data_IF_952882961006
#
_entry.id   IF_952882961006
#
_cell.length_a   1.000
_cell.length_b   1.000
_cell.length_c   1.000
_cell.angle_alpha   90.00
_cell.angle_beta   90.00
_cell.angle_gamma   90.00
#
_symmetry.space_group_name_H-M   'P 1'
#
loop_
_entity.id
_entity.type
_entity.pdbx_description
1 polymer ?
#
# COMPACT_ATOMS: atom_id res chain seq x y z
N UNK A 1 3.70 1.69 -9.68
CA UNK A 1 2.90 1.15 -10.71
C UNK A 1 1.68 -0.21 -10.09
N UNK A 2 2.43 -1.46 -10.23
CA UNK A 2 1.78 -2.83 -10.14
C UNK A 2 1.65 -2.24 -8.51
N UNK A 3 2.43 -1.79 -7.89
CA UNK A 3 2.09 -1.74 -6.18
C UNK A 3 0.53 -1.15 -6.06
N UNK A 4 0.37 -0.05 -6.72
CA UNK A 4 -0.17 1.27 -6.61
C UNK A 4 -1.74 0.24 -7.21
N UNK A 5 -1.67 -0.43 -8.09
CA UNK A 5 -3.15 -1.29 -8.86
C UNK A 5 -3.24 -2.38 -8.03
N UNK A 6 -2.27 -2.77 -7.01
CA UNK A 6 -2.64 -4.55 -6.61
C UNK A 6 -2.33 -4.41 -5.23
N UNK A 7 -2.65 -2.74 -4.39
CA UNK A 7 -2.24 -2.88 -3.54
C UNK A 7 -2.76 -1.59 -2.75
N UNK A 8 -2.01 -0.42 -3.11
CA UNK A 8 -1.98 0.94 -2.00
C UNK A 8 -3.20 1.55 -2.65
N UNK A 9 -3.64 1.42 -4.06
CA UNK A 9 -5.19 2.18 -4.47
C UNK A 9 -6.16 1.47 -3.64
N UNK A 10 -6.40 -0.28 -2.79
CA UNK A 10 -7.27 -0.60 -2.48
C UNK A 10 -7.32 -0.85 -1.18
N UNK A 11 -5.79 -0.28 -0.59
CA UNK A 11 -5.85 0.39 0.98
C UNK A 11 -6.54 1.39 1.59
N UNK A 12 -6.20 2.23 0.64
CA UNK A 12 -6.32 3.84 0.54
C UNK A 12 -7.97 4.16 0.31
N UNK A 13 -8.59 3.00 -0.25
CA UNK A 13 -9.86 2.91 -0.88
C UNK A 13 -10.68 2.53 1.20
N UNK A 14 -10.32 1.20 1.11
CA UNK A 14 -10.59 0.87 2.00
C UNK A 14 -10.30 1.50 3.68
N UNK A 15 -9.05 2.26 3.65
CA UNK A 15 -9.17 2.97 4.72
C UNK A 15 -10.27 4.41 4.43
N UNK A 16 -10.58 4.57 3.00
CA UNK A 16 -11.30 5.71 3.13
C UNK A 16 -12.73 5.32 3.41
N UNK A 17 -13.40 3.62 3.40
CA UNK A 17 -14.69 3.03 3.32
C UNK A 17 -14.56 3.56 4.86
N UNK A 18 -13.76 2.53 5.81
CA UNK A 18 -14.24 2.75 7.34
C UNK A 18 -14.28 4.14 8.05
N UNK A 19 -13.62 5.09 7.58
CA UNK A 19 -13.54 6.60 8.12
C UNK A 19 -15.05 6.57 7.71
N UNK A 20 -15.86 6.37 6.36
CA UNK A 20 -16.79 6.75 6.18
C UNK A 20 -18.06 6.36 6.64
N UNK A 21 -17.29 4.92 7.23
CA UNK A 21 -18.91 4.46 8.15
C UNK A 21 -18.43 4.93 9.64
N UNK A 22 -18.22 5.88 10.09
CA UNK A 22 -17.87 6.27 11.27
C UNK A 22 -16.83 5.54 12.37
N UNK A 23 -16.20 5.19 11.57
CA UNK A 23 -14.74 4.11 12.43
C UNK A 23 -13.45 5.31 12.34
N UNK A 24 -13.46 5.98 13.67
CA UNK A 24 -12.66 6.60 13.90
C UNK A 24 -10.55 6.18 14.20
N UNK A 25 -11.14 5.09 14.71
CA UNK A 25 -9.89 3.89 15.10
C UNK A 25 -9.43 2.81 13.97
N UNK A 26 -8.98 3.92 12.62
CA UNK A 26 -8.33 3.00 12.19
C UNK A 26 -7.09 3.74 11.60
N UNK A 27 -6.12 2.33 11.88
CA UNK A 27 -4.48 2.89 11.61
C UNK A 27 -4.09 2.22 10.44
N UNK A 28 -3.50 2.88 10.44
CA UNK A 28 -2.31 3.10 8.43
C UNK A 28 -0.85 2.72 9.20
N UNK A 29 -0.04 1.87 8.48
CA UNK A 29 1.00 2.03 8.16
C UNK A 29 1.95 2.06 6.88
N UNK A 30 2.37 2.07 6.85
CA UNK A 30 3.50 1.69 5.39
C UNK A 30 5.16 0.97 6.54
N UNK A 31 5.34 -0.19 5.67
CA UNK A 31 6.78 -1.15 6.09
C UNK A 31 7.67 -0.35 5.34
N UNK A 32 8.38 0.15 6.02
CA UNK A 32 9.75 1.09 5.16
C UNK A 32 10.98 0.28 5.47
N UNK A 33 11.47 -0.99 6.10
CA UNK A 33 12.39 -1.10 6.86
C UNK A 33 13.01 -2.13 5.85
N UNK A 34 14.06 -1.57 5.04
CA UNK A 34 15.12 -3.02 4.20
C UNK A 34 15.70 -3.77 5.17
N UNK A 35 15.55 -5.04 5.74
CA UNK A 35 15.81 -5.85 5.89
C UNK A 35 16.48 -7.02 4.92
N UNK A 36 17.36 -7.94 5.24
CA UNK A 36 17.86 -9.65 4.85
C UNK A 36 17.19 -10.48 5.62
N UNK A 37 16.52 -9.84 6.55
CA UNK A 37 15.17 -11.12 8.09
C UNK A 37 14.09 -11.39 6.83
N UNK A 38 13.84 -12.93 6.84
CA UNK A 38 12.96 -12.89 5.50
C UNK A 38 13.22 -12.89 4.11
N UNK A 39 14.39 -12.19 3.88
CA UNK A 39 14.40 -12.33 2.04
C UNK A 39 14.83 -13.58 1.45
N UNK A 40 13.89 -14.02 1.07
CA UNK A 40 13.91 -15.29 -0.45
C UNK A 40 14.52 -14.95 -1.66
N UNK A 41 15.89 -14.77 -1.55
CA UNK A 41 16.83 -14.30 -2.47
C UNK A 41 17.72 -13.65 -2.51
N UNK A 42 18.91 -13.11 -3.58
CA UNK A 42 20.30 -12.35 -3.63
C UNK A 42 19.15 -11.24 -4.01
N UNK A 43 20.33 -10.20 -2.87
CA UNK A 43 19.24 -8.66 -3.04
C UNK A 43 20.25 -8.06 -4.81
N UNK A 44 19.11 -7.74 -4.98
CA UNK A 44 19.43 -7.04 -6.68
C UNK A 44 20.48 -5.99 -6.61
N UNK A 45 21.51 -6.23 -7.39
CA UNK A 45 22.84 -5.16 -7.12
C UNK A 45 21.73 -3.87 -7.40
N UNK A 46 21.78 -2.41 -6.54
CA UNK A 46 21.24 -1.23 -6.90
C UNK A 46 19.53 -1.55 -6.43
N UNK A 47 19.46 -1.99 -5.79
CA UNK A 47 17.72 -2.33 -4.83
C UNK A 47 18.01 -2.57 -3.71
N UNK A 48 19.46 -2.34 -3.06
CA UNK A 48 19.46 -2.63 -1.72
C UNK A 48 18.26 -2.11 -0.66
N UNK A 49 18.36 -1.00 -1.01
CA UNK A 49 16.80 -0.07 -0.15
C UNK A 49 15.33 -0.62 -0.57
N UNK A 50 15.07 -1.53 -1.04
CA UNK A 50 13.76 -1.74 -1.25
C UNK A 50 13.20 -2.77 -0.29
N UNK A 51 11.72 -2.52 0.01
CA UNK A 51 11.35 -3.29 0.65
C UNK A 51 10.09 -4.53 -0.26
N UNK A 52 10.42 -5.26 -0.10
CA UNK A 52 9.27 -6.39 -1.20
C UNK A 52 8.24 -6.93 -0.79
N UNK A 53 7.14 -7.18 -1.47
CA UNK A 53 5.90 -7.73 -0.61
C UNK A 53 6.07 -8.76 0.75
N UNK A 54 5.49 -8.87 1.76
CA UNK A 54 5.72 -9.83 2.71
C UNK A 54 6.77 -9.01 3.74
N UNK A 55 7.87 -8.58 3.36
CA UNK A 55 8.71 -7.82 4.04
C UNK A 55 8.73 -8.06 6.03
N UNK A 56 7.53 -7.28 6.16
CA UNK A 56 6.70 -7.02 7.30
C UNK A 56 6.75 -8.66 7.90
N UNK A 57 6.62 -9.56 7.58
CA UNK A 57 6.06 -11.16 8.03
C UNK A 57 7.23 -11.38 8.73
N UNK A 58 8.54 -11.54 8.79
CA UNK A 58 9.01 -12.26 10.02
C UNK A 58 8.97 -11.16 10.65
N UNK A 59 8.93 -9.67 10.77
CA UNK A 59 8.79 -9.27 12.09
C UNK A 59 7.83 -8.92 13.25
N UNK A 60 6.73 -8.97 12.06
CA UNK A 60 5.11 -9.00 12.78
C UNK A 60 5.41 -10.61 13.93
N UNK A 61 5.42 -11.68 13.19
CA UNK A 61 5.59 -13.00 13.97
C UNK A 61 6.75 -13.35 14.19
N UNK A 62 7.73 -13.16 14.60
CA UNK A 62 9.20 -13.61 14.49
C UNK A 62 9.51 -14.97 14.45
N UNK A 63 9.17 -14.94 12.83
CA UNK A 63 8.86 -16.30 12.37
C UNK A 63 10.04 -17.25 12.58
N UNK A 64 10.70 -18.16 13.26
CA UNK A 64 11.61 -18.92 13.65
C UNK A 64 12.49 -19.00 12.64
N UNK A 65 12.13 -19.90 11.94
CA UNK A 65 12.66 -19.94 10.67
C UNK A 65 13.64 -18.77 9.58
N UNK A 66 13.18 -17.74 9.73
CA UNK A 66 13.61 -16.78 8.74
C UNK A 66 14.27 -15.97 9.65
N UNK A 67 14.15 -15.65 10.94
CA UNK A 67 15.68 -15.14 11.52
C UNK A 67 16.65 -16.18 11.60
N UNK A 68 16.12 -18.00 12.46
CA UNK A 68 17.21 -18.81 12.04
C UNK A 68 18.47 -18.27 10.77
N UNK A 69 17.49 -18.74 9.77
CA UNK A 69 18.47 -18.01 8.64
C UNK A 69 18.91 -17.02 8.15
N UNK A 70 18.70 -15.68 8.77
CA UNK A 70 19.06 -14.79 8.27
C UNK A 70 20.69 -14.75 9.53
N UNK A 71 20.34 -14.78 10.72
CA UNK A 71 21.69 -15.09 11.95
C UNK A 71 22.74 -16.09 11.38
N UNK A 72 22.50 -17.55 10.40
CA UNK A 72 23.01 -17.73 9.65
C UNK A 72 23.96 -17.61 8.51
N UNK A 73 23.68 -16.89 7.83
CA UNK A 73 23.72 -15.65 6.92
C UNK A 73 24.86 -15.02 7.37
N UNK A 74 24.64 -14.62 8.76
CA UNK A 74 25.11 -13.09 9.49
C UNK A 74 23.96 -11.76 8.39
N UNK A 75 23.31 -11.76 8.50
CA UNK A 75 22.92 -10.66 8.03
C UNK A 75 21.80 -9.95 8.83
N UNK A 76 21.50 -10.35 10.04
CA UNK A 76 21.25 -10.13 10.93
C UNK A 76 21.82 -8.14 11.24
N UNK A 77 21.17 -7.39 11.62
CA UNK A 77 21.61 -6.24 11.64
C UNK A 77 21.25 -5.43 12.99
N UNK A 78 21.80 -4.95 13.71
CA UNK A 78 21.23 -4.29 15.27
C UNK A 78 19.96 -3.36 15.41
N UNK A 79 19.45 -3.16 14.54
CA UNK A 79 18.63 -2.85 14.43
C UNK A 79 17.17 -3.72 14.16
N UNK A 80 17.30 -4.48 13.51
CA UNK A 80 16.54 -5.62 13.02
C UNK A 80 15.18 -6.19 14.08
N UNK A 81 16.16 -6.48 15.63
CA UNK A 81 15.33 -6.66 16.60
C UNK A 81 14.91 -5.54 17.23
N UNK A 82 14.99 -4.31 17.09
CA UNK A 82 14.42 -3.01 18.07
C UNK A 82 13.15 -2.95 17.29
N UNK A 83 13.08 -3.12 15.84
CA UNK A 83 11.86 -3.12 14.39
C UNK A 83 10.66 -4.04 14.77
N UNK A 84 11.43 -5.12 15.03
CA UNK A 84 10.71 -6.67 15.61
C UNK A 84 9.85 -6.68 16.59
N UNK A 85 10.28 -5.88 18.01
CA UNK A 85 9.74 -5.77 19.07
C UNK A 85 8.97 -4.79 19.20
N UNK A 86 9.41 -3.65 18.27
CA UNK A 86 8.67 -2.67 17.97
C UNK A 86 7.17 -2.91 17.47
N UNK A 87 7.36 -3.83 16.35
CA UNK A 87 5.86 -4.12 15.68
C UNK A 87 4.78 -4.84 15.82
N UNK A 88 6.01 -6.36 16.65
CA UNK A 88 4.97 -7.32 17.86
C UNK A 88 4.51 -6.45 18.94
N UNK A 89 5.02 -5.15 19.54
CA UNK A 89 4.38 -4.96 20.37
C UNK A 89 3.10 -4.27 20.18
N UNK A 90 2.99 -3.08 19.17
CA UNK A 90 2.11 -2.49 17.92
C UNK A 90 1.16 -3.50 18.22
N UNK A 91 1.54 -4.60 17.28
CA UNK A 91 0.33 -5.48 16.94
C UNK A 91 -0.21 -6.18 18.10
N UNK A 92 0.06 -6.45 19.47
CA UNK A 92 -0.37 -7.32 20.51
C UNK A 92 -0.83 -6.04 21.33
N UNK A 93 -0.75 -4.77 21.56
CA UNK A 93 -1.51 -3.73 21.96
C UNK A 93 -2.38 -3.44 21.07
N UNK A 94 -2.97 -3.61 19.96
CA UNK A 94 -3.69 -3.66 19.12
C UNK A 94 -5.02 -4.21 19.41
N UNK A 95 -4.90 -5.82 19.09
CA UNK A 95 -5.56 -6.46 19.72
C UNK A 95 -6.01 -6.33 21.24
N UNK A 96 -5.15 -5.84 22.44
CA UNK A 96 -5.41 -5.82 23.97
C UNK A 96 -6.69 -4.58 23.48
N UNK A 97 -5.67 -3.55 23.16
CA UNK A 97 -6.51 -2.53 23.25
C UNK A 97 -7.04 -1.32 22.79
N UNK A 98 -7.06 -1.76 21.66
CA UNK A 98 -7.73 -1.62 19.86
C UNK A 98 -6.73 0.12 19.04
N UNK A 99 -5.56 -0.66 20.09
CA UNK A 99 -4.57 1.30 19.75
C UNK A 99 -3.37 0.44 19.95
N UNK A 100 -2.44 0.71 18.63
CA UNK A 100 -1.06 -0.12 18.61
C UNK A 100 -0.10 0.55 19.33
N UNK A 101 -0.51 1.93 20.22
CA UNK A 101 0.77 2.47 20.83
C UNK A 101 -0.11 3.18 22.28
N UNK A 102 0.52 2.71 23.41
CA UNK A 102 -0.71 3.25 24.48
C UNK A 102 0.17 4.27 24.85
N UNK A 103 0.84 5.17 23.94
CA UNK A 103 1.28 6.64 24.35
C UNK A 103 0.55 7.12 23.58
N UNK A 104 0.26 6.59 22.14
CA UNK A 104 -0.45 7.57 21.36
C UNK A 104 0.71 8.29 20.20
N UNK A 105 1.95 7.41 20.30
CA UNK A 105 2.72 8.21 19.27
C UNK A 105 2.64 7.32 17.73
N UNK A 106 1.53 6.67 17.75
CA UNK A 106 0.94 6.24 16.46
C UNK A 106 -0.29 6.76 16.44
N UNK A 107 -0.75 7.75 15.70
CA UNK A 107 -2.14 8.35 16.06
C UNK A 107 -2.97 7.76 14.82
N UNK A 108 -4.12 7.47 14.96
CA UNK A 108 -5.20 7.25 13.91
C UNK A 108 -5.26 8.14 12.30
N UNK A 109 -5.83 7.42 11.40
CA UNK A 109 -5.97 8.22 10.55
C UNK A 109 -6.86 9.92 10.64
N UNK A 110 -6.42 10.38 10.11
CA UNK A 110 -7.18 11.67 10.69
C UNK A 110 -8.27 12.05 9.83
N UNK A 111 -8.41 11.96 8.50
CA UNK A 111 -9.81 11.61 7.27
C UNK A 111 -9.99 11.27 6.51
N UNK A 112 -10.26 11.05 5.64
CA UNK A 112 -10.29 10.19 4.37
C UNK A 112 -9.58 10.58 3.10
N UNK A 113 -9.40 11.97 3.38
CA UNK A 113 -8.62 12.86 2.27
C UNK A 113 -7.07 13.14 2.85
N UNK A 114 -6.92 12.98 4.28
CA UNK A 114 -5.55 13.13 4.76
C UNK A 114 -5.24 11.92 5.53
N UNK A 115 -4.57 10.99 4.85
CA UNK A 115 -4.79 9.49 5.43
C UNK A 115 -3.38 9.70 6.24
N UNK A 116 -3.25 10.21 7.61
CA UNK A 116 -1.68 10.22 8.48
C UNK A 116 -1.76 8.59 8.32
N UNK A 117 -0.29 8.20 8.27
CA UNK A 117 0.36 6.61 8.68
C UNK A 117 1.65 6.89 9.41
N UNK A 118 1.69 5.41 10.34
CA UNK A 118 3.43 5.13 10.64
C UNK A 118 4.05 4.74 9.47
N UNK A 119 5.31 5.57 9.16
CA UNK A 119 6.51 4.84 8.74
C UNK A 119 7.25 4.07 9.60
N UNK A 120 6.85 2.86 9.30
CA UNK A 120 7.84 1.37 10.61
C UNK A 120 9.17 1.35 9.63
N UNK A 121 10.12 1.95 10.10
CA UNK A 121 11.40 1.98 10.39
C UNK A 121 12.03 1.77 11.25
N UNK A 122 13.58 2.07 11.03
CA UNK A 122 14.88 2.38 12.19
C UNK A 122 14.06 3.33 13.68
N UNK A 123 13.32 4.25 13.31
CA UNK A 123 13.26 5.25 14.03
C UNK A 123 11.78 5.82 13.98
N UNK A 124 10.84 4.75 13.34
CA UNK A 124 9.48 5.10 13.44
C UNK A 124 8.72 6.45 12.96
N UNK A 125 8.45 6.84 12.23
CA UNK A 125 7.88 7.97 11.94
C UNK A 125 6.45 8.62 11.37
N UNK A 126 5.84 8.98 12.13
CA UNK A 126 4.12 9.57 11.47
C UNK A 126 4.62 10.41 10.40
N UNK A 127 3.91 10.11 9.29
CA UNK A 127 3.83 10.68 7.82
C UNK A 127 2.21 10.83 7.47
N UNK A 128 2.34 11.86 6.39
CA UNK A 128 1.08 12.53 5.96
C UNK A 128 0.76 12.12 4.52
N UNK A 129 -0.38 11.99 4.07
CA UNK A 129 -0.93 11.52 2.50
C UNK A 129 -0.32 10.31 2.21
N UNK A 130 -0.83 9.00 2.75
CA UNK A 130 -0.29 7.64 2.77
C UNK A 130 -0.80 7.30 1.42
N UNK A 131 0.09 7.63 0.66
CA UNK A 131 -0.04 6.85 -1.19
C UNK A 131 -0.58 8.10 -1.87
N UNK A 132 -0.86 9.06 -1.97
CA UNK A 132 -1.77 10.10 -2.53
C UNK A 132 -1.80 9.75 -3.77
N UNK A 133 -1.02 9.64 -4.66
CA UNK A 133 -0.91 9.66 -6.16
C UNK A 133 -1.53 8.59 -6.28
N UNK A 134 -1.12 7.24 -5.56
CA UNK A 134 -1.99 6.09 -5.78
C UNK A 134 -3.26 6.13 -5.83
N UNK A 135 -4.13 6.95 -4.28
CA UNK A 135 -5.26 6.52 -3.92
C UNK A 135 -5.82 7.76 -5.24
N UNK A 136 -5.43 8.87 -5.61
CA UNK A 136 -5.56 9.70 -7.14
C UNK A 136 -6.34 9.01 -8.17
N UNK A 137 -5.19 8.48 -8.53
CA UNK A 137 -4.72 7.74 -9.83
C UNK A 137 -5.78 6.24 -9.76
N UNK A 138 -5.99 5.17 -8.94
CA UNK A 138 -6.80 3.82 -9.09
C UNK A 138 -7.96 4.54 -8.70
N UNK A 139 -8.13 5.26 -7.77
CA UNK A 139 -10.04 5.32 -6.90
C UNK A 139 -10.19 6.68 -7.61
N UNK A 140 -9.65 7.77 -8.43
CA UNK A 140 -10.72 8.13 -9.01
C UNK A 140 -10.15 8.75 -10.72
N UNK A 141 -9.08 8.94 -10.82
CA UNK A 141 -8.69 8.98 -12.33
C UNK A 141 -9.19 7.67 -13.39
N UNK A 142 -8.90 6.50 -12.87
CA UNK A 142 -8.96 5.43 -13.73
C UNK A 142 -10.29 4.68 -13.81
N UNK A 143 -11.28 4.86 -12.23
CA UNK A 143 -12.31 4.76 -12.49
C UNK A 143 -13.55 5.86 -13.56
N UNK A 144 -13.27 6.87 -13.56
CA UNK A 144 -13.89 8.26 -14.29
C UNK A 144 -13.61 7.48 -15.98
N UNK A 145 -12.63 7.37 -16.36
CA UNK A 145 -12.49 6.81 -17.53
C UNK A 145 -13.23 5.31 -17.66
N UNK A 146 -12.89 4.30 -16.68
CA UNK A 146 -13.34 3.10 -17.21
C UNK A 146 -14.50 2.26 -16.45
N UNK A 147 -14.99 3.07 -15.39
CA UNK A 147 -16.27 2.80 -14.67
C UNK A 147 -15.75 2.09 -13.34
N UNK A 148 -16.23 1.36 -13.22
CA UNK A 148 -16.01 0.29 -11.72
C UNK A 148 -14.55 0.09 -11.83
N UNK A 149 -13.56 0.75 -10.90
CA UNK A 149 -12.06 -0.10 -10.86
C UNK A 149 -11.71 -0.79 -9.26
N UNK A 150 -10.93 -1.91 -9.27
CA UNK A 150 -11.34 -2.88 -10.12
C UNK A 150 -12.69 -3.18 -10.67
N UNK A 151 -13.27 -3.88 -12.01
CA UNK A 151 -14.39 -3.71 -12.18
C UNK A 151 -14.98 -4.85 -11.28
N UNK A 152 -16.49 -4.23 -10.79
CA UNK A 152 -17.17 -6.10 -9.92
C UNK A 152 -16.96 -6.40 -10.82
N UNK A 153 -17.08 -8.06 -10.40
CA UNK A 153 -16.74 -9.40 -10.99
C UNK A 153 -17.71 -9.34 -11.75
N UNK A 154 -17.78 -10.08 -12.90
CA UNK A 154 -19.15 -9.66 -14.07
C UNK A 154 -20.35 -10.11 -12.83
N UNK A 155 -21.26 -10.02 -12.68
CA UNK A 155 -22.28 -11.09 -12.09
C UNK A 155 -22.52 -12.15 -13.15
N UNK A 156 -22.10 -13.50 -13.50
CA UNK A 156 -22.17 -13.95 -14.39
C UNK A 156 -22.80 -14.58 -14.67
N UNK A 157 -23.97 -14.02 -13.90
CA UNK A 157 -25.38 -14.10 -14.73
C UNK A 157 -26.09 -13.31 -15.61
N UNK A 158 -25.74 -12.05 -15.82
CA UNK A 158 -26.06 -10.98 -16.34
C UNK A 158 -25.46 -10.39 -17.32
N UNK A 159 -24.63 -10.98 -18.05
CA UNK A 159 -24.52 -10.35 -19.70
C UNK A 159 -24.14 -8.50 -19.62
N UNK A 160 -23.41 -8.20 -18.82
CA UNK A 160 -23.45 -6.84 -19.23
C UNK A 160 -21.65 -6.62 -19.39
N UNK A 161 -21.95 -6.04 -20.59
CA UNK A 161 -20.46 -6.06 -21.48
C UNK A 161 -20.00 -4.84 -20.79
N UNK A 162 -18.64 -4.40 -20.55
CA UNK A 162 -17.83 -3.45 -20.40
C UNK A 162 -18.29 -1.59 -20.83
N UNK A 163 -18.19 -0.55 -20.16
CA UNK A 163 -18.27 0.45 -21.19
C UNK A 163 -17.30 0.47 -21.84
N UNK A 164 -17.05 1.21 -22.99
CA UNK A 164 -15.85 1.50 -23.87
C UNK A 164 -15.19 2.94 -23.13
N UNK A 165 -13.59 3.26 -22.76
CA UNK A 165 -12.93 4.06 -22.60
C UNK A 165 -12.67 5.05 -23.16
N UNK A 166 -12.86 6.39 -22.54
CA UNK A 166 -12.43 7.56 -23.58
C UNK A 166 -10.79 7.56 -23.67
N UNK A 167 -10.64 8.59 -24.82
CA UNK A 167 -9.47 8.09 -25.39
C UNK A 167 -8.16 9.33 -24.86
N UNK A 168 -8.74 10.16 -23.82
CA UNK A 168 -7.88 11.60 -23.51
C UNK A 168 -8.30 11.57 -21.70
N UNK A 169 -7.11 11.56 -21.23
CA UNK A 169 -6.62 11.48 -20.07
C UNK A 169 -6.86 12.96 -19.33
N UNK A 170 -6.55 14.21 -19.93
CA UNK A 170 -5.70 15.51 -19.82
C UNK A 170 -7.02 16.13 -18.89
N UNK A 171 -8.48 15.71 -19.02
CA UNK A 171 -9.70 17.00 -18.39
C UNK A 171 -9.64 16.35 -17.27
N UNK A 172 -9.22 15.39 -16.60
CA UNK A 172 -10.08 14.81 -15.29
C UNK A 172 -8.45 15.48 -14.50
N UNK A 173 -7.24 15.00 -14.46
CA UNK A 173 -5.81 15.45 -14.00
C UNK A 173 -5.91 16.86 -13.90
N UNK A 174 -6.44 17.60 -14.94
CA UNK A 174 -6.56 19.39 -14.78
C UNK A 174 -7.32 19.64 -13.38
N UNK A 175 -8.36 19.02 -13.31
CA UNK A 175 -9.17 19.89 -12.88
C UNK A 175 -9.02 19.80 -11.11
N UNK A 176 -7.70 18.94 -10.71
CA UNK A 176 -7.44 18.72 -9.03
C UNK A 176 -6.09 18.84 -9.00
N UNK A 177 -5.64 19.95 -10.24
CA UNK A 177 -3.77 20.44 -9.82
C UNK A 177 -2.74 19.37 -10.28
N UNK A 178 -2.95 18.35 -10.94
CA UNK A 178 -2.06 17.24 -10.97
C UNK A 178 -1.79 17.24 -12.11
N UNK A 179 -0.26 16.56 -12.20
CA UNK A 179 -0.10 16.56 -13.98
C UNK A 179 1.07 15.18 -14.05
N UNK A 180 0.34 14.31 -14.64
CA UNK A 180 1.25 13.06 -14.40
C UNK A 180 2.30 13.06 -15.35
N UNK A 181 3.55 12.95 -15.21
CA UNK A 181 4.69 12.76 -16.79
C UNK A 181 4.15 11.49 -17.26
N UNK A 182 5.00 11.99 -18.47
CA UNK A 182 4.72 11.13 -19.91
C UNK A 182 4.75 9.64 -19.81
N UNK A 183 5.95 9.49 -18.85
CA UNK A 183 5.91 8.12 -18.64
C UNK A 183 4.08 7.51 -18.07
N UNK A 184 4.12 8.01 -16.61
CA UNK A 184 2.90 7.33 -16.02
C UNK A 184 1.82 7.24 -16.91
N UNK A 185 1.74 8.99 -18.41
CA UNK A 185 0.37 8.57 -19.05
C UNK A 185 0.72 7.23 -19.87
N UNK A 186 2.18 7.01 -20.56
CA UNK A 186 2.34 5.97 -21.38
C UNK A 186 1.78 4.58 -20.29
N UNK A 187 1.96 4.46 -19.17
CA UNK A 187 1.65 3.18 -18.53
C UNK A 187 0.33 3.24 -18.11
N UNK A 188 -0.32 4.04 -17.81
CA UNK A 188 -1.59 3.80 -17.92
C UNK A 188 -2.42 3.95 -19.54
N UNK A 189 -1.74 4.19 -20.46
CA UNK A 189 -2.61 3.84 -21.80
C UNK A 189 -2.05 2.46 -22.11
N UNK A 190 -1.10 1.78 -21.48
CA UNK A 190 -0.55 0.64 -22.25
C UNK A 190 -1.69 -0.45 -21.27
N UNK A 191 -1.70 -0.20 -19.46
CA UNK A 191 -2.65 -0.54 -19.35
C UNK A 191 -4.22 -0.64 -19.18
N UNK A 192 -4.69 0.37 -20.00
CA UNK A 192 -5.93 0.20 -20.48
C UNK A 192 -6.06 -0.65 -21.24
N UNK A 193 -5.04 -0.46 -22.39
CA UNK A 193 -4.91 -1.18 -23.87
C UNK A 193 -4.95 -2.59 -23.74
N UNK A 194 -4.34 -3.29 -22.99
CA UNK A 194 -4.56 -4.69 -22.55
C UNK A 194 -5.38 -5.51 -21.98
N UNK A 195 -6.42 -4.50 -21.34
CA UNK A 195 -8.14 -4.63 -21.48
C UNK A 195 -8.78 -4.85 -22.57
N UNK A 196 -8.46 -4.37 -23.80
CA UNK A 196 -8.84 -4.63 -25.08
C UNK A 196 -8.96 -6.13 -26.02
N UNK A 197 -8.23 -6.42 -25.36
CA UNK A 197 -6.92 -7.50 -26.16
C UNK A 197 -7.33 -9.15 -25.49
N UNK A 198 -8.56 -9.52 -24.35
CA UNK A 198 -8.37 -10.86 -23.64
C UNK A 198 -10.04 -11.23 -24.06
N UNK A 199 -10.80 -10.96 -25.24
CA UNK A 199 -11.68 -11.61 -25.25
C UNK A 199 -12.15 -12.40 -26.90
#
# INVERSE_FOLDING_TARGET
VFTGAAFTGYTTRDIGYYLNNNNTEVYAYEFDYPSYVGYYGAKLKGYEDVVPHGAEIPFVWMRESDWQQAIKNGTVVPTDLPVGNFFGEAWTNFAKFGRPTLDGSWQPVSSATEQNYLSINATNVMKNLYRNIDRVIWNQAIPSQVGNWPPETPDYNNGTQPKEVPSDLSCVLSGIGFELSEQQQSILKNMIGVSRYNN
#
